data_IF_940414900182
#
_entry.id   IF_940414900182
#
_cell.length_a   1.000
_cell.length_b   1.000
_cell.length_c   1.000
_cell.angle_alpha   90.00
_cell.angle_beta   90.00
_cell.angle_gamma   90.00
#
_symmetry.space_group_name_H-M   'P 1'
#
loop_
_entity.id
_entity.type
_entity.pdbx_description
1 polymer ?
#
# COMPACT_ATOMS: atom_id res chain seq x y z
N UNK A 1 18.44 -8.06 2.86
CA UNK A 1 17.59 -7.27 2.57
C UNK A 1 16.66 -6.73 3.72
N UNK A 2 17.80 -5.39 3.74
CA UNK A 2 16.91 -4.67 5.37
C UNK A 2 15.99 -3.44 5.37
N UNK A 3 14.85 -4.43 4.43
CA UNK A 3 13.26 -3.17 4.43
C UNK A 3 12.76 -3.14 6.15
N UNK A 4 12.90 -1.61 6.53
CA UNK A 4 12.36 -1.40 7.54
C UNK A 4 10.75 -0.78 7.59
N UNK A 5 10.15 -1.90 8.40
CA UNK A 5 8.51 -1.43 8.60
C UNK A 5 8.20 -1.11 9.83
N UNK A 6 7.58 0.05 10.57
CA UNK A 6 7.42 0.17 11.47
C UNK A 6 5.64 -0.51 11.67
N UNK A 7 5.96 -1.33 12.85
CA UNK A 7 4.81 -1.82 13.38
C UNK A 7 3.45 -1.05 13.96
N UNK A 8 2.08 -1.60 13.84
CA UNK A 8 0.85 -0.48 14.45
C UNK A 8 1.38 1.10 14.64
N UNK A 9 0.98 1.59 13.27
CA UNK A 9 1.59 3.09 13.26
C UNK A 9 0.16 4.07 13.25
N UNK A 10 -0.02 4.82 13.69
CA UNK A 10 -0.93 6.08 13.98
C UNK A 10 -0.96 6.48 13.04
N UNK A 11 -1.59 7.20 11.99
CA UNK A 11 -1.54 7.81 10.88
C UNK A 11 -2.56 8.54 10.68
N UNK A 12 -3.03 9.90 11.21
CA UNK A 12 -4.02 10.59 11.39
C UNK A 12 -4.77 9.98 12.58
N UNK A 13 -6.03 9.46 11.84
CA UNK A 13 -7.16 9.02 12.71
C UNK A 13 -7.40 7.80 12.89
N UNK A 14 -6.32 7.05 12.10
CA UNK A 14 -6.26 5.82 11.74
C UNK A 14 -4.85 4.90 12.08
N UNK A 15 -5.27 3.69 12.32
CA UNK A 15 -3.89 2.85 12.96
C UNK A 15 -3.66 1.52 11.61
N UNK A 16 -2.42 1.59 11.08
CA UNK A 16 -1.79 0.95 9.88
C UNK A 16 -0.77 -0.24 10.62
N UNK A 17 -1.29 -1.73 10.36
CA UNK A 17 -0.63 -2.49 10.84
C UNK A 17 1.24 -2.23 10.70
N UNK A 18 1.57 -2.00 8.90
CA UNK A 18 2.88 -1.71 8.75
C UNK A 18 2.74 -0.33 8.26
N UNK A 19 3.80 0.27 8.14
CA UNK A 19 4.04 1.42 7.42
C UNK A 19 6.04 1.65 7.53
N UNK A 20 6.17 2.14 5.93
CA UNK A 20 7.35 2.65 5.84
C UNK A 20 6.85 4.02 5.14
N UNK A 21 7.44 4.86 5.97
CA UNK A 21 7.31 6.76 5.40
C UNK A 21 8.16 7.25 4.24
N UNK A 22 9.41 6.56 4.14
CA UNK A 22 10.42 6.43 3.21
C UNK A 22 10.00 6.26 1.80
N UNK A 23 9.36 5.41 1.57
CA UNK A 23 8.33 4.43 0.30
C UNK A 23 6.70 5.03 0.32
N UNK A 24 6.59 5.63 1.46
CA UNK A 24 5.06 5.97 1.47
C UNK A 24 4.32 4.66 1.46
N UNK A 25 4.95 3.66 1.62
CA UNK A 25 4.07 2.21 1.61
C UNK A 25 3.37 1.94 3.10
N UNK A 26 2.31 1.49 3.07
CA UNK A 26 0.67 0.92 4.04
C UNK A 26 0.98 -0.77 3.56
N UNK A 27 1.05 -1.66 4.95
CA UNK A 27 0.97 -2.78 4.63
C UNK A 27 0.20 -3.35 5.75
N UNK A 28 -1.00 -3.98 4.91
CA UNK A 28 -2.31 -4.40 5.96
C UNK A 28 -2.89 -6.01 6.11
N UNK A 29 -2.76 -6.51 7.13
CA UNK A 29 -2.96 -7.88 6.95
C UNK A 29 -4.76 -8.42 7.73
N UNK A 30 -5.31 -8.40 6.58
CA UNK A 30 -7.23 -8.87 7.34
C UNK A 30 -7.25 -10.00 7.76
N UNK A 31 -8.12 -9.95 8.88
CA UNK A 31 -8.20 -11.42 9.46
C UNK A 31 -9.74 -12.00 8.76
N UNK A 32 -10.10 -11.53 8.24
CA UNK A 32 -11.70 -11.77 7.80
C UNK A 32 -13.07 -11.43 8.68
N UNK A 33 -12.90 -10.57 10.37
CA UNK A 33 -13.05 -9.60 10.54
C UNK A 33 -13.64 -8.56 9.98
N UNK A 34 -12.98 -8.21 9.40
CA UNK A 34 -13.01 -6.58 8.66
C UNK A 34 -13.84 -6.40 7.76
N UNK A 35 -14.58 -7.18 7.12
CA UNK A 35 -15.22 -6.79 6.28
C UNK A 35 -16.61 -6.01 6.21
N UNK A 36 -16.87 -5.67 7.02
CA UNK A 36 -18.24 -4.95 7.55
C UNK A 36 -18.35 -3.00 7.76
N UNK A 37 -16.81 -2.87 7.04
CA UNK A 37 -17.05 -1.16 6.98
C UNK A 37 -16.41 -1.02 5.35
N UNK A 38 -17.22 -1.50 4.47
CA UNK A 38 -16.77 -1.10 3.03
C UNK A 38 -17.31 0.56 2.60
N UNK A 39 -17.93 1.38 3.73
CA UNK A 39 -17.83 2.34 3.48
C UNK A 39 -16.69 3.41 4.20
N UNK A 40 -16.37 3.01 5.18
CA UNK A 40 -14.97 3.42 5.96
C UNK A 40 -13.56 2.98 4.94
N UNK A 41 -13.50 1.91 4.14
CA UNK A 41 -12.27 1.56 3.74
C UNK A 41 -11.84 2.28 2.50
N UNK A 42 -13.00 2.84 1.84
CA UNK A 42 -12.71 4.12 0.87
C UNK A 42 -12.22 5.39 1.26
N UNK A 43 -13.05 6.27 2.32
CA UNK A 43 -12.11 7.15 3.00
C UNK A 43 -10.96 7.33 3.08
N UNK A 44 -10.60 6.33 4.14
CA UNK A 44 -9.49 5.62 4.63
C UNK A 44 -8.38 5.26 3.46
N UNK A 45 -8.52 4.66 2.57
CA UNK A 45 -7.85 4.45 1.38
C UNK A 45 -7.39 5.95 0.92
N UNK A 46 -8.63 6.58 0.31
CA UNK A 46 -8.32 8.18 -0.30
C UNK A 46 -7.74 9.06 0.42
N UNK A 47 -7.68 8.85 2.33
CA UNK A 47 -7.04 9.77 2.90
C UNK A 47 -5.57 9.20 3.23
N UNK A 48 -5.29 7.86 2.77
CA UNK A 48 -3.67 7.28 2.42
C UNK A 48 -3.41 7.98 0.80
N UNK A 49 -3.74 7.83 0.13
CA UNK A 49 -3.59 8.07 -1.32
C UNK A 49 -3.38 9.59 -1.11
N UNK A 50 -4.32 10.60 -0.78
CA UNK A 50 -4.19 12.45 -0.69
C UNK A 50 -2.36 11.93 -0.16
N UNK A 51 -2.27 11.19 1.14
CA UNK A 51 -0.87 11.59 1.66
C UNK A 51 0.85 10.66 1.13
N UNK A 52 -0.04 11.14 -0.10
CA UNK A 52 1.07 9.94 -1.12
C UNK A 52 1.64 8.53 -0.89
N UNK A 53 0.22 8.08 0.01
CA UNK A 53 0.40 6.33 0.50
C UNK A 53 0.05 5.51 -0.58
N UNK A 54 0.70 4.66 -0.78
CA UNK A 54 0.41 3.12 -1.62
C UNK A 54 -0.23 2.25 0.19
N UNK A 55 -1.39 1.81 -0.15
CA UNK A 55 -2.06 0.52 0.64
C UNK A 55 -1.55 -0.87 0.22
N UNK A 56 -1.19 -1.61 0.85
CA UNK A 56 -1.47 -3.14 0.29
C UNK A 56 -1.69 -3.75 1.45
N UNK A 57 -3.34 -4.60 0.82
CA UNK A 57 -3.99 -5.47 1.70
C UNK A 57 -3.62 -6.72 1.58
N UNK A 58 -3.11 -7.57 2.37
CA UNK A 58 -3.40 -9.16 2.69
C UNK A 58 -4.41 -10.08 3.46
N UNK A 59 -4.48 -11.19 2.95
CA UNK A 59 -5.20 -11.80 3.45
C UNK A 59 -4.44 -12.68 4.49
N UNK A 60 -4.99 -12.79 5.92
CA UNK A 60 -4.18 -13.57 6.65
C UNK A 60 -3.88 -15.41 6.49
N UNK A 61 -4.79 -15.88 5.66
CA UNK A 61 -4.76 -16.99 4.67
C UNK A 61 -3.56 -16.92 3.47
N UNK A 62 -3.37 -15.34 2.99
CA UNK A 62 -2.58 -15.40 2.08
C UNK A 62 -1.24 -15.39 2.24
N UNK A 63 -1.24 -14.56 3.61
CA UNK A 63 0.20 -14.49 4.30
C UNK A 63 0.73 -16.11 4.88
N UNK A 64 0.38 -16.92 5.26
CA UNK A 64 -0.14 -18.20 5.69
C UNK A 64 0.51 -19.47 4.70
N UNK A 65 -0.51 -19.02 3.42
CA UNK A 65 -0.26 -20.06 2.23
C UNK A 65 0.67 -19.59 1.52
N UNK A 66 1.22 -18.72 1.57
CA UNK A 66 2.47 -17.99 0.18
C UNK A 66 3.07 -16.87 0.61
N UNK A 67 3.63 -17.05 1.44
CA UNK A 67 4.16 -15.45 2.48
C UNK A 67 5.17 -15.03 1.10
N UNK A 68 6.57 -16.11 0.58
CA UNK A 68 6.93 -15.72 -0.49
C UNK A 68 6.00 -14.56 -1.65
N UNK A 69 4.96 -14.70 -2.12
CA UNK A 69 4.21 -14.23 -3.32
C UNK A 69 3.97 -12.80 -2.31
N UNK A 70 3.63 -12.94 -1.34
CA UNK A 70 3.27 -11.63 -0.28
C UNK A 70 4.88 -10.23 -0.60
N UNK A 71 5.71 -11.14 0.03
CA UNK A 71 7.17 -10.72 0.16
C UNK A 71 7.54 -9.86 -1.12
N UNK A 72 7.61 -10.75 -2.18
CA UNK A 72 7.39 -10.21 -4.19
C UNK A 72 6.89 -8.98 -3.94
N UNK A 73 5.63 -9.23 -4.12
CA UNK A 73 4.66 -8.25 -3.87
C UNK A 73 4.96 -6.65 -3.19
N UNK A 74 5.08 -7.01 -1.84
CA UNK A 74 5.88 -5.68 -1.33
C UNK A 74 7.20 -5.61 -1.81
N UNK A 75 7.65 -6.01 -2.17
CA UNK A 75 9.18 -5.78 -3.34
C UNK A 75 9.06 -5.16 -4.32
N UNK A 76 8.12 -5.49 -5.42
CA UNK A 76 7.78 -4.70 -6.65
C UNK A 76 6.97 -3.81 -6.63
N UNK A 77 6.23 -3.44 -5.07
CA UNK A 77 6.13 -2.03 -4.86
C UNK A 77 7.13 -1.13 -4.49
N UNK A 78 7.57 -1.62 -3.07
CA UNK A 78 9.00 -0.85 -3.43
C UNK A 78 9.90 -0.69 -4.22
N UNK A 79 10.08 -1.53 -5.15
CA UNK A 79 11.07 -0.99 -6.12
C UNK A 79 10.14 0.15 -7.46
N UNK A 80 9.12 -0.28 -7.69
CA UNK A 80 8.75 0.20 -8.76
C UNK A 80 8.34 2.05 -8.35
N UNK A 81 8.12 2.24 -7.12
CA UNK A 81 8.47 3.58 -7.03
C UNK A 81 9.27 4.53 -7.27
N UNK A 82 10.83 3.40 -7.53
CA UNK A 82 11.80 4.42 -8.15
C UNK A 82 12.46 4.16 -9.23
N UNK A 83 11.29 3.68 -10.54
CA UNK A 83 10.66 4.08 -11.77
C UNK A 83 10.32 5.36 -12.23
N UNK A 84 9.51 5.67 -11.67
CA UNK A 84 8.18 7.36 -11.47
C UNK A 84 9.21 8.16 -12.14
N UNK A 85 9.68 8.20 -12.90
CA UNK A 85 10.35 10.16 -13.47
C UNK A 85 9.16 10.17 -14.62
N UNK A 86 9.10 11.32 -15.11
CA UNK A 86 7.50 11.51 -15.65
C UNK A 86 7.73 11.62 -17.11
N UNK A 87 7.26 10.55 -18.03
CA UNK A 87 7.01 10.70 -19.52
C UNK A 87 5.66 9.95 -20.15
N UNK A 88 4.53 10.43 -19.80
CA UNK A 88 3.93 10.41 -21.10
C UNK A 88 2.60 11.99 -21.01
N UNK A 89 3.31 12.71 -21.35
CA UNK A 89 2.44 13.51 -22.28
C UNK A 89 2.24 13.23 -23.61
N UNK A 90 0.94 12.35 -23.94
CA UNK A 90 0.55 12.20 -25.47
C UNK A 90 0.54 13.99 -26.23
N UNK A 91 1.42 14.46 -26.23
CA UNK A 91 1.59 15.52 -27.31
C UNK A 91 0.62 15.58 -27.78
N UNK A 92 -0.24 16.59 -28.02
CA UNK A 92 -1.48 17.19 -28.81
C UNK A 92 -0.51 17.04 -29.75
N UNK A 93 -0.75 16.59 -31.09
CA UNK A 93 -0.92 16.65 -32.75
C UNK A 93 -1.81 16.56 -33.25
N UNK A 94 -2.28 17.90 -33.47
CA UNK A 94 -3.56 18.14 -34.46
C UNK A 94 -3.23 18.12 -35.77
N UNK A 95 -3.75 16.81 -36.14
CA UNK A 95 -4.19 17.28 -37.91
C UNK A 95 -5.83 17.23 -38.11
#
# INVERSE_FOLDING_TARGET
>A
MGLKFKRQVMLGEYIVDFCRNEKKLIIEIDGGQHSQTGHLDSERTDYFELYGYKVLRFWNSEVDGNLDGVLETIRRAVINENSTSPLSSPGLERR
#
